data_IF_508789829100
#
_entry.id   IF_508789829100
#
_cell.length_a   1.000
_cell.length_b   1.000
_cell.length_c   1.000
_cell.angle_alpha   90.00
_cell.angle_beta   90.00
_cell.angle_gamma   90.00
#
_symmetry.space_group_name_H-M   'P 1'
#
loop_
_entity.id
_entity.type
_entity.pdbx_description
1 polymer ?
#
# COMPACT_ATOMS: atom_id res chain seq x y z
N UNK A 1 -21.25 -35.72 -11.73
CA UNK A 1 -20.68 -35.32 -11.12
C UNK A 1 -19.41 -34.63 -10.95
N UNK A 2 -18.49 -34.34 -11.43
CA UNK A 2 -16.68 -33.85 -11.51
C UNK A 2 -16.91 -33.19 -10.11
N UNK A 3 -16.01 -34.22 -9.56
CA UNK A 3 -14.94 -33.82 -8.11
C UNK A 3 -13.97 -32.63 -8.45
N UNK A 4 -14.02 -31.46 -8.89
CA UNK A 4 -13.19 -30.87 -8.97
C UNK A 4 -11.94 -30.43 -7.58
N UNK A 5 -10.64 -31.50 -7.83
CA UNK A 5 -9.30 -31.03 -7.24
C UNK A 5 -9.74 -29.99 -5.68
N UNK A 6 -9.89 -30.46 -4.37
CA UNK A 6 -10.40 -29.61 -3.63
C UNK A 6 -8.89 -29.31 -3.31
N UNK A 7 -7.53 -30.01 -3.30
CA UNK A 7 -5.97 -29.22 -2.69
C UNK A 7 -5.49 -28.22 -3.34
N UNK A 8 -6.01 -26.92 -3.10
CA UNK A 8 -4.66 -25.96 -3.62
C UNK A 8 -4.02 -26.25 -2.93
N UNK A 9 -2.82 -25.83 -4.26
CA UNK A 9 -1.34 -25.77 -3.75
C UNK A 9 -0.74 -25.24 -2.95
N UNK A 10 -0.05 -25.62 -1.45
CA UNK A 10 0.00 -24.83 -0.79
C UNK A 10 1.74 -24.47 -0.80
N UNK A 11 1.84 -23.73 -0.63
CA UNK A 11 3.79 -23.33 -0.82
C UNK A 11 4.20 -22.69 0.45
N UNK A 12 5.38 -22.88 1.29
CA UNK A 12 6.14 -23.02 2.58
C UNK A 12 7.15 -21.09 2.23
N UNK A 13 6.32 -20.27 2.84
CA UNK A 13 6.87 -19.08 2.71
C UNK A 13 8.17 -18.85 3.60
N UNK A 14 8.93 -17.66 3.21
CA UNK A 14 10.07 -17.36 4.43
C UNK A 14 10.10 -17.22 6.04
N UNK A 15 8.98 -17.13 6.22
CA UNK A 15 8.69 -16.94 7.74
C UNK A 15 8.13 -18.06 7.97
N UNK A 16 8.31 -19.86 7.40
CA UNK A 16 8.01 -21.18 7.92
C UNK A 16 6.71 -21.39 8.22
N UNK A 17 5.74 -20.57 7.53
CA UNK A 17 4.22 -20.80 7.72
C UNK A 17 3.74 -21.59 5.84
N UNK A 18 3.10 -22.15 5.89
CA UNK A 18 2.00 -22.95 4.78
C UNK A 18 1.16 -21.65 4.35
N UNK A 19 1.33 -21.44 3.07
CA UNK A 19 0.07 -20.44 2.33
C UNK A 19 -0.16 -20.82 1.06
N UNK A 20 -1.57 -20.66 0.72
CA UNK A 20 -1.87 -20.67 -0.70
C UNK A 20 -1.26 -19.78 -1.51
N UNK A 21 -1.14 -19.59 -3.25
CA UNK A 21 -1.02 -18.39 -4.00
C UNK A 21 -2.15 -16.96 -3.74
N UNK A 22 -3.22 -17.26 -3.84
CA UNK A 22 -4.55 -16.19 -2.72
C UNK A 22 -5.12 -16.64 -2.15
N UNK A 23 -5.16 -15.78 -0.83
CA UNK A 23 -5.96 -16.43 -0.28
C UNK A 23 -6.99 -14.92 0.72
N UNK A 24 -7.48 -15.04 1.75
CA UNK A 24 -8.71 -14.23 2.38
C UNK A 24 -7.42 -13.73 3.32
N UNK A 25 -7.06 -12.13 3.07
CA UNK A 25 -6.41 -11.61 4.49
C UNK A 25 -7.65 -10.48 5.19
N UNK A 26 -7.20 -10.60 6.92
CA UNK A 26 -8.77 -10.11 7.45
C UNK A 26 -7.50 -9.35 8.77
N UNK A 27 -7.60 -8.28 8.36
CA UNK A 27 -7.15 -6.78 9.67
C UNK A 27 -8.58 -5.94 10.31
N UNK A 28 -8.41 -5.68 10.99
CA UNK A 28 -9.26 -4.52 12.39
C UNK A 28 -10.58 -4.36 11.56
N UNK A 29 -11.13 -5.88 11.91
CA UNK A 29 -12.29 -5.66 10.81
C UNK A 29 -12.87 -5.75 9.87
N UNK A 30 -11.96 -5.72 8.66
CA UNK A 30 -12.08 -5.55 7.24
C UNK A 30 -11.48 -6.60 6.66
N UNK A 31 -11.50 -7.00 5.66
CA UNK A 31 -11.08 -7.91 4.71
C UNK A 31 -10.75 -7.86 3.13
N UNK A 32 -9.72 -8.44 2.64
CA UNK A 32 -9.66 -8.63 1.03
C UNK A 32 -9.04 -9.71 0.73
N UNK A 33 -9.33 -10.11 -0.65
CA UNK A 33 -8.40 -11.21 -0.95
C UNK A 33 -7.04 -10.58 -2.03
N UNK A 34 -5.93 -11.17 -1.58
CA UNK A 34 -4.81 -11.00 -1.82
C UNK A 34 -4.31 -12.12 -2.60
N UNK A 35 -3.36 -11.81 -3.49
CA UNK A 35 -2.27 -12.98 -4.28
C UNK A 35 -0.82 -12.56 -3.63
N UNK A 36 -0.37 -13.36 -3.35
CA UNK A 36 1.26 -12.76 -2.96
C UNK A 36 2.44 -13.65 -3.64
N UNK A 37 3.24 -12.52 -3.78
CA UNK A 37 4.27 -12.66 -4.69
C UNK A 37 4.76 -13.77 -4.88
N UNK A 38 5.30 -14.22 -5.67
CA UNK A 38 5.89 -15.60 -5.89
C UNK A 38 7.00 -15.00 -6.76
N UNK A 39 8.13 -15.03 -6.35
CA UNK A 39 9.70 -14.83 -7.41
C UNK A 39 10.07 -16.54 -7.19
N UNK A 40 10.64 -16.69 -8.37
CA UNK A 40 11.12 -17.95 -8.30
C UNK A 40 10.41 -19.47 -7.36
N UNK A 41 9.33 -19.24 -7.32
CA UNK A 41 8.65 -20.28 -6.39
C UNK A 41 8.69 -19.80 -4.90
N UNK A 42 9.19 -18.85 -4.43
CA UNK A 42 9.50 -18.41 -2.86
C UNK A 42 8.74 -17.14 -2.53
N UNK A 43 8.45 -17.19 -1.60
CA UNK A 43 7.82 -16.01 -1.31
C UNK A 43 8.04 -15.79 0.42
N UNK A 44 8.17 -14.20 1.10
CA UNK A 44 9.03 -14.24 2.20
C UNK A 44 7.89 -14.44 3.36
N UNK A 45 6.65 -14.12 3.26
CA UNK A 45 5.69 -14.34 3.57
C UNK A 45 4.51 -14.50 3.55
N UNK A 46 3.80 -15.46 4.30
CA UNK A 46 2.06 -15.89 4.34
C UNK A 46 1.30 -14.96 4.43
N UNK A 47 0.01 -15.29 4.03
CA UNK A 47 -1.09 -14.66 4.37
C UNK A 47 -1.42 -13.77 6.17
N UNK A 48 -1.21 -14.91 6.29
CA UNK A 48 -1.59 -14.74 8.16
C UNK A 48 -0.34 -13.79 8.39
N UNK A 49 0.95 -13.30 8.17
CA UNK A 49 1.92 -12.50 8.53
C UNK A 49 1.73 -10.77 7.75
N UNK A 50 0.82 -11.12 6.47
CA UNK A 50 0.88 -10.04 5.97
C UNK A 50 -0.28 -9.30 6.78
N UNK A 51 -1.48 -10.05 7.31
CA UNK A 51 -2.50 -9.47 8.53
C UNK A 51 -1.80 -8.68 9.39
N UNK A 52 -0.52 -9.27 9.94
CA UNK A 52 -0.51 -8.93 11.05
C UNK A 52 0.86 -7.72 10.91
N UNK A 53 0.85 -7.28 9.57
CA UNK A 53 1.42 -6.10 9.17
C UNK A 53 0.27 -5.29 8.39
N UNK A 54 -0.79 -5.24 8.35
CA UNK A 54 -1.89 -4.60 7.85
C UNK A 54 -1.84 -3.07 9.19
N UNK A 55 -1.63 -1.63 8.52
CA UNK A 55 -2.10 -0.78 9.79
C UNK A 55 -3.31 -0.18 9.52
N UNK A 56 -3.69 1.00 10.16
CA UNK A 56 -4.93 2.00 10.40
C UNK A 56 -4.71 3.36 9.45
N UNK A 57 -5.57 4.02 8.56
CA UNK A 57 -5.49 5.37 8.01
C UNK A 57 -5.33 6.18 8.89
N UNK A 58 -4.08 7.00 9.17
CA UNK A 58 -4.15 8.05 10.05
C UNK A 58 -5.44 9.49 10.36
N UNK A 59 -5.75 8.77 8.99
CA UNK A 59 -7.34 10.07 8.81
C UNK A 59 -8.66 9.80 9.19
N UNK A 60 -8.75 8.39 8.27
CA UNK A 60 -9.88 8.05 7.99
C UNK A 60 -10.42 6.15 9.28
N UNK A 61 -9.18 6.25 10.09
CA UNK A 61 -9.21 4.96 10.74
C UNK A 61 -9.22 3.45 9.53
N UNK A 62 -9.52 3.90 8.63
CA UNK A 62 -10.00 2.03 7.88
C UNK A 62 -8.58 1.54 7.33
N UNK A 63 -8.66 0.46 7.12
CA UNK A 63 -7.63 -0.65 7.15
C UNK A 63 -6.81 -0.26 5.74
N UNK A 64 -5.24 -0.40 6.02
CA UNK A 64 -4.50 -0.56 5.18
C UNK A 64 -3.74 -1.75 4.60
N UNK A 65 -3.98 -2.41 3.53
CA UNK A 65 -3.38 -3.92 3.49
C UNK A 65 -2.23 -3.80 2.89
N UNK A 66 -1.29 -4.83 3.32
CA UNK A 66 -0.21 -4.95 2.22
C UNK A 66 -0.55 -4.67 0.84
N UNK A 67 0.18 -3.62 0.13
CA UNK A 67 -0.12 -3.82 -1.47
C UNK A 67 -1.11 -2.71 -1.67
N UNK A 68 -1.87 -1.83 -0.62
CA UNK A 68 -2.30 -0.80 -0.99
C UNK A 68 -1.92 0.16 -1.13
N UNK A 69 -2.01 1.30 -1.83
CA UNK A 69 -1.56 2.47 -2.89
C UNK A 69 -1.97 3.41 -1.28
N UNK A 70 -0.66 4.02 -1.13
CA UNK A 70 -0.84 5.19 0.13
C UNK A 70 -0.64 6.19 0.19
N UNK A 71 -0.92 7.53 0.51
CA UNK A 71 -0.26 8.83 1.08
C UNK A 71 0.06 8.93 2.04
N UNK A 72 0.89 10.08 2.04
CA UNK A 72 1.54 10.60 3.14
C UNK A 72 1.03 12.21 3.66
N UNK A 73 0.34 12.24 4.17
CA UNK A 73 -0.51 13.73 4.96
C UNK A 73 0.39 14.07 6.07
N UNK A 74 0.46 15.72 6.50
CA UNK A 74 0.74 16.16 7.55
C UNK A 74 -0.52 16.95 7.65
N UNK A 75 -0.80 16.94 8.93
CA UNK A 75 -2.03 17.79 9.42
C UNK A 75 -1.73 19.38 9.14
N UNK A 76 -2.48 20.07 8.47
CA UNK A 76 -2.45 21.59 8.56
C UNK A 76 -2.26 22.33 10.05
N UNK A 77 -3.25 21.83 11.11
CA UNK A 77 -2.85 21.99 12.61
C UNK A 77 -2.08 21.13 12.93
N UNK A 78 -1.17 21.98 13.52
CA UNK A 78 0.14 21.82 14.32
C UNK A 78 0.00 20.99 15.56
N UNK A 79 -1.32 21.47 16.65
CA UNK A 79 -1.76 20.91 17.36
C UNK A 79 -2.79 19.77 17.14
N UNK A 80 -3.56 19.28 16.08
CA UNK A 80 -3.99 18.09 15.93
C UNK A 80 -3.18 16.91 16.62
N UNK A 81 -3.75 16.21 17.13
CA UNK A 81 -3.33 14.47 17.98
C UNK A 81 -3.79 14.00 17.02
N UNK A 82 -2.91 13.29 16.22
CA UNK A 82 -3.08 11.37 15.71
C UNK A 82 -3.54 10.49 16.19
N UNK A 83 -4.21 9.96 16.10
CA UNK A 83 -4.68 8.71 16.76
C UNK A 83 -3.42 7.73 17.37
N UNK A 84 -3.13 6.97 18.23
CA UNK A 84 -2.60 6.16 18.40
C UNK A 84 -2.33 5.06 18.01
N UNK A 85 -3.05 4.76 16.64
CA UNK A 85 -2.34 3.72 15.65
C UNK A 85 -1.63 4.34 14.11
N UNK A 86 -1.83 5.93 14.45
CA UNK A 86 -1.31 6.24 13.13
C UNK A 86 0.20 6.30 13.18
N UNK A 87 1.01 5.36 12.24
CA UNK A 87 2.13 5.38 11.66
C UNK A 87 2.91 6.44 10.91
N UNK A 88 3.71 7.58 12.22
CA UNK A 88 4.33 8.00 11.49
C UNK A 88 5.58 7.74 10.41
N UNK A 89 5.32 8.79 9.46
CA UNK A 89 6.51 8.34 8.08
C UNK A 89 7.55 9.34 8.45
N UNK A 90 7.47 10.83 8.55
CA UNK A 90 8.58 11.64 9.30
C UNK A 90 7.84 12.42 10.18
N UNK A 91 8.81 12.00 11.98
CA UNK A 91 8.40 12.65 12.71
C UNK A 91 8.61 14.26 12.62
N UNK A 92 9.58 14.89 12.21
CA UNK A 92 10.25 16.12 11.83
C UNK A 92 9.26 17.04 11.38
N UNK A 93 8.83 16.56 10.04
CA UNK A 93 7.66 17.02 9.61
C UNK A 93 6.42 16.50 9.93
N UNK A 94 5.68 15.81 11.03
CA UNK A 94 4.56 15.29 11.12
C UNK A 94 4.15 15.03 10.05
N UNK A 95 4.06 13.69 9.89
CA UNK A 95 3.76 13.17 8.45
C UNK A 95 3.37 11.76 8.31
N UNK A 96 2.54 11.24 8.25
CA UNK A 96 1.85 9.75 8.79
C UNK A 96 1.13 9.13 7.44
N UNK A 97 1.03 7.62 7.46
CA UNK A 97 0.77 6.76 6.26
C UNK A 97 -0.79 7.22 6.39
N UNK A 98 -1.52 7.41 4.77
CA UNK A 98 -2.94 7.82 5.09
C UNK A 98 -3.20 6.70 3.97
N UNK A 99 -4.35 6.32 4.11
CA UNK A 99 -5.05 5.41 2.43
C UNK A 99 -5.00 6.67 1.17
N UNK A 100 -5.40 5.62 0.12
CA UNK A 100 -5.38 6.52 -1.06
C UNK A 100 -6.86 6.32 -1.48
N UNK A 101 -7.65 6.41 -0.48
CA UNK A 101 -9.13 6.20 -1.61
C UNK A 101 -9.82 7.54 -1.36
N UNK A 102 -10.34 7.71 -2.31
CA UNK A 102 -11.56 8.74 -2.55
C UNK A 102 -12.11 9.78 -1.51
N UNK A 103 -12.86 8.65 -0.31
CA UNK A 103 -13.39 9.28 0.55
C UNK A 103 -12.55 9.76 1.96
N UNK A 104 -11.42 9.56 1.89
CA UNK A 104 -10.87 9.57 3.09
C UNK A 104 -9.65 10.90 3.59
N UNK A 105 -9.49 11.47 2.49
CA UNK A 105 -9.63 13.13 2.51
C UNK A 105 -10.32 13.91 1.68
N UNK A 106 -10.43 15.42 1.64
CA UNK A 106 -11.31 16.05 1.19
C UNK A 106 -10.62 16.68 0.21
N UNK A 107 -9.04 16.40 -0.20
CA UNK A 107 -8.36 16.76 -0.61
C UNK A 107 -7.86 16.24 -1.82
N UNK A 108 -8.32 14.73 -2.06
CA UNK A 108 -7.81 13.79 -3.11
C UNK A 108 -6.41 13.87 -2.92
N UNK A 109 -5.54 13.47 -1.92
CA UNK A 109 -4.11 13.61 -1.83
C UNK A 109 -3.26 12.94 -2.89
N UNK A 110 -2.04 12.83 -3.68
CA UNK A 110 -1.36 12.34 -4.15
C UNK A 110 -1.27 11.05 -3.99
N UNK A 111 -0.74 10.18 -4.61
CA UNK A 111 -0.52 9.16 -4.35
C UNK A 111 1.37 8.65 -4.16
N UNK A 112 1.48 8.70 -2.75
CA UNK A 112 2.51 9.02 -2.38
C UNK A 112 3.90 7.45 -2.14
N UNK A 113 3.21 6.22 -2.72
CA UNK A 113 3.63 4.80 -2.01
C UNK A 113 2.78 4.04 -2.24
N UNK A 114 3.28 2.81 -1.67
CA UNK A 114 2.57 1.74 -1.29
C UNK A 114 2.72 1.57 -0.18
N UNK A 115 2.04 0.79 1.04
CA UNK A 115 1.98 -0.44 1.94
C UNK A 115 3.02 -1.63 1.79
N UNK A 116 3.75 -1.75 1.87
CA UNK A 116 5.15 -2.93 1.97
C UNK A 116 5.64 -3.84 2.77
N UNK A 117 5.65 -4.65 2.83
CA UNK A 117 6.75 -5.72 3.63
C UNK A 117 8.00 -5.07 4.04
N UNK A 118 8.29 -5.55 4.97
CA UNK A 118 7.61 -5.79 6.67
C UNK A 118 6.43 -5.14 7.27
N UNK A 119 5.86 -4.04 6.37
CA UNK A 119 4.92 -3.04 7.09
C UNK A 119 5.94 -1.66 7.25
N UNK A 120 6.48 -1.04 6.02
CA UNK A 120 6.85 0.00 5.16
C UNK A 120 6.02 0.50 4.36
N UNK A 121 6.60 1.52 4.36
CA UNK A 121 6.29 3.10 2.99
C UNK A 121 7.35 2.37 2.19
N UNK A 122 6.79 1.77 0.65
CA UNK A 122 8.09 1.51 -0.59
C UNK A 122 7.53 3.03 -1.00
N UNK A 123 8.36 3.94 -1.41
CA UNK A 123 7.93 5.49 -2.05
C UNK A 123 7.98 5.18 -3.71
N UNK A 124 7.85 5.86 -4.14
CA UNK A 124 7.55 5.53 -5.59
C UNK A 124 7.39 7.10 -6.07
N UNK A 125 7.73 7.98 -7.10
CA UNK A 125 7.40 9.33 -7.48
C UNK A 125 6.03 9.81 -7.79
N UNK A 126 5.49 10.72 -6.90
CA UNK A 126 3.96 11.08 -7.28
C UNK A 126 4.14 11.33 -8.50
N UNK A 127 2.40 11.47 -8.84
CA UNK A 127 1.93 12.51 -9.83
C UNK A 127 2.63 13.69 -9.44
N UNK A 128 2.82 14.55 -8.76
CA UNK A 128 3.06 16.04 -8.63
C UNK A 128 5.02 16.31 -8.76
N UNK A 129 5.40 14.99 -8.05
CA UNK A 129 6.58 15.37 -7.97
C UNK A 129 7.06 14.98 -9.82
N UNK A 130 6.23 13.94 -10.47
CA UNK A 130 6.97 14.09 -11.85
C UNK A 130 6.16 14.98 -12.69
N UNK A 131 5.18 15.35 -12.42
CA UNK A 131 4.69 16.92 -13.38
C UNK A 131 5.74 17.80 -12.74
N UNK A 132 6.60 18.29 -11.33
CA UNK A 132 7.47 18.92 -11.57
C UNK A 132 9.11 19.08 -12.11
N UNK A 133 9.27 17.72 -12.18
CA UNK A 133 10.37 17.25 -12.55
C UNK A 133 10.28 17.45 -14.42
N UNK A 134 8.96 17.19 -14.77
CA UNK A 134 8.69 17.87 -16.67
C UNK A 134 8.96 18.89 -16.71
N UNK A 135 7.95 19.79 -15.81
CA UNK A 135 7.99 21.32 -16.15
C UNK A 135 9.96 21.73 -16.05
N UNK A 136 10.72 21.24 -15.06
CA UNK A 136 12.02 21.53 -14.61
C UNK A 136 13.04 20.76 -15.87
N UNK A 137 12.45 20.15 -16.49
CA UNK A 137 13.29 19.73 -17.77
C UNK A 137 12.72 20.62 -19.00
N UNK A 138 12.48 21.68 -19.14
CA UNK A 138 11.27 21.92 -20.04
C UNK A 138 10.30 21.77 -20.58
N UNK A 139 9.30 20.48 -20.03
CA UNK A 139 8.43 20.68 -20.54
C UNK A 139 7.36 21.63 -19.95
N UNK A 140 5.97 20.84 -20.50
CA UNK A 140 4.97 22.03 -19.69
C UNK A 140 3.96 21.87 -18.56
N UNK A 141 4.41 20.60 -17.94
CA UNK A 141 4.20 19.81 -16.73
C UNK A 141 2.76 18.99 -16.73
N UNK A 142 2.66 18.62 -17.98
CA UNK A 142 1.59 17.28 -17.93
C UNK A 142 2.55 16.50 -17.80
N UNK A 143 1.62 15.07 -17.50
CA UNK A 143 2.15 14.01 -17.45
C UNK A 143 0.65 12.82 -17.75
N UNK A 144 0.70 11.66 -18.28
CA UNK A 144 -0.60 11.05 -17.47
C UNK A 144 0.17 9.59 -17.34
N UNK A 145 -0.66 9.29 -16.18
CA UNK A 145 -0.64 8.32 -15.03
C UNK A 145 -1.98 7.40 -15.71
N UNK A 146 -1.57 6.32 -15.55
CA UNK A 146 -2.77 5.25 -15.82
C UNK A 146 -3.36 5.15 -14.00
N UNK A 147 -3.38 3.71 -13.85
CA UNK A 147 -3.66 3.02 -12.25
C UNK A 147 -2.74 3.15 -11.66
N UNK A 148 -3.25 4.49 -10.49
CA UNK A 148 -2.25 4.76 -9.16
C UNK A 148 -2.30 3.74 -7.93
N UNK A 149 -3.37 2.97 -8.54
CA UNK A 149 -3.63 1.34 -7.74
C UNK A 149 -2.26 0.49 -8.18
N UNK A 150 -1.98 0.97 -9.43
CA UNK A 150 -1.15 -0.57 -10.14
C UNK A 150 0.67 -0.03 -9.44
N UNK A 151 1.14 -0.82 -8.89
CA UNK A 151 2.58 -0.71 -8.71
C UNK A 151 3.29 -1.37 -9.73
N UNK A 152 3.19 -2.00 -10.51
CA UNK A 152 4.16 -2.32 -11.73
C UNK A 152 3.96 -1.00 -12.61
N UNK A 153 2.96 -0.27 -12.55
CA UNK A 153 2.49 0.99 -13.32
C UNK A 153 3.74 1.84 -12.72
N UNK A 154 3.50 1.85 -11.58
CA UNK A 154 4.18 3.27 -10.82
C UNK A 154 5.62 2.97 -10.67
N UNK A 155 6.24 1.95 -11.43
CA UNK A 155 7.58 1.57 -10.77
C UNK A 155 8.52 1.65 -12.57
N UNK A 156 7.64 1.70 -13.11
CA UNK A 156 8.08 1.87 -14.81
C UNK A 156 8.14 3.11 -15.30
N UNK A 157 8.03 4.19 -14.57
CA UNK A 157 7.98 5.58 -14.93
C UNK A 157 9.47 6.33 -14.62
N UNK A 158 9.84 5.27 -13.88
CA UNK A 158 11.66 5.58 -13.68
C UNK A 158 12.53 5.31 -14.58
#
# INVERSE_FOLDING_TARGET
MKLFNIFKKKIVAGCGHETLKKDKVTAFGASCETKIPIADGKTDYCHRCLEKMAIRCAWCGEVIFIGDPITLYSPKDKDRKMPDYAVPHNKEHNSYVGCFRWNCAETGADRAGFWYPPGKVYRVPTPIEMCMKNMQNGGDGVICVGDLSDRKEAVRGL
#
